data_IF_504542520581
#
_entry.id   IF_504542520581
#
_cell.length_a   1.000
_cell.length_b   1.000
_cell.length_c   1.000
_cell.angle_alpha   90.00
_cell.angle_beta   90.00
_cell.angle_gamma   90.00
#
_symmetry.space_group_name_H-M   'P 1'
#
loop_
_entity.id
_entity.type
_entity.pdbx_description
1 polymer ?
#
# COMPACT_ATOMS: atom_id res chain seq x y z
N UNK A 1 -24.79 32.80 8.13
CA UNK A 1 -23.43 32.63 8.73
C UNK A 1 -22.87 31.14 8.02
N UNK A 2 -21.94 30.69 7.15
CA UNK A 2 -22.03 29.71 6.28
C UNK A 2 -20.98 28.81 7.10
N UNK A 3 -21.15 27.50 7.88
CA UNK A 3 -20.65 26.74 8.83
C UNK A 3 -19.62 26.19 7.70
N UNK A 4 -17.84 26.62 7.70
CA UNK A 4 -16.86 25.78 7.23
C UNK A 4 -17.18 24.48 7.47
N UNK A 5 -16.98 23.51 6.70
CA UNK A 5 -16.78 21.94 7.15
C UNK A 5 -15.10 22.16 7.21
N UNK A 6 -15.02 21.35 8.34
CA UNK A 6 -13.62 20.99 8.66
C UNK A 6 -12.63 20.60 7.69
N UNK A 7 -11.76 21.09 7.04
CA UNK A 7 -11.05 20.67 6.04
C UNK A 7 -10.40 19.02 6.32
N UNK A 8 -10.28 18.20 5.69
CA UNK A 8 -9.86 16.79 5.57
C UNK A 8 -8.09 17.06 6.25
N UNK A 9 -7.77 16.21 7.53
CA UNK A 9 -6.77 15.86 8.05
C UNK A 9 -5.39 16.08 7.86
N UNK A 10 -5.67 17.36 6.62
CA UNK A 10 -4.05 16.89 5.49
C UNK A 10 -3.05 17.78 5.86
N UNK A 11 -1.53 17.14 6.06
CA UNK A 11 -0.22 17.59 5.99
C UNK A 11 0.95 18.08 4.62
N UNK A 12 1.42 18.74 5.37
CA UNK A 12 2.45 18.93 3.98
C UNK A 12 3.00 17.44 3.53
N UNK A 13 3.51 16.71 2.62
CA UNK A 13 3.33 15.65 2.01
C UNK A 13 4.94 15.23 2.29
N UNK A 14 5.73 15.91 2.50
CA UNK A 14 7.04 16.45 3.04
C UNK A 14 6.90 16.05 4.39
N UNK A 15 5.94 15.73 5.37
CA UNK A 15 6.05 15.15 6.91
C UNK A 15 5.99 13.67 6.88
N UNK A 16 5.65 12.79 5.45
CA UNK A 16 5.34 11.56 5.37
C UNK A 16 6.45 10.88 4.52
N UNK A 17 7.73 11.91 4.22
CA UNK A 17 8.69 11.31 3.58
C UNK A 17 9.28 10.24 3.56
N UNK A 18 9.32 9.61 4.95
CA UNK A 18 10.18 8.58 5.22
C UNK A 18 8.65 7.32 4.72
N UNK A 19 7.41 7.45 5.02
CA UNK A 19 6.44 6.76 5.23
C UNK A 19 6.50 6.80 3.45
N UNK A 20 6.20 7.87 2.82
CA UNK A 20 6.69 7.14 1.34
C UNK A 20 7.80 6.73 0.86
N UNK A 21 8.52 6.80 1.33
CA UNK A 21 9.89 6.06 0.98
C UNK A 21 10.37 4.72 1.31
N UNK A 22 9.64 4.51 2.16
CA UNK A 22 9.48 2.81 2.72
C UNK A 22 8.52 2.11 2.33
N UNK A 23 7.23 2.55 1.41
CA UNK A 23 6.02 2.09 0.84
C UNK A 23 7.40 1.78 -0.67
N UNK A 24 7.56 2.74 -1.35
CA UNK A 24 8.40 2.65 -2.44
C UNK A 24 9.61 1.31 -2.34
N UNK A 25 10.53 1.41 -1.51
CA UNK A 25 11.72 0.28 -1.24
C UNK A 25 10.51 -0.85 -0.62
N UNK A 26 9.53 -1.45 0.14
CA UNK A 26 8.76 -2.84 0.02
C UNK A 26 8.28 -2.80 -1.29
N UNK A 27 7.86 -2.04 -2.16
CA UNK A 27 7.15 -2.09 -3.70
C UNK A 27 8.11 -2.99 -4.59
N UNK A 28 9.46 -1.97 -4.35
CA UNK A 28 10.37 -2.19 -5.10
C UNK A 28 11.27 -3.98 -4.40
N UNK A 29 11.37 -4.24 -2.93
CA UNK A 29 11.65 -5.51 -2.21
C UNK A 29 10.24 -6.49 -2.82
N UNK A 30 9.32 -6.66 -2.75
CA UNK A 30 7.94 -7.29 -3.31
C UNK A 30 7.52 -7.51 -4.25
N UNK A 31 8.48 -6.57 -5.18
CA UNK A 31 7.64 -6.94 -6.81
C UNK A 31 6.40 -6.37 -6.86
N UNK A 32 5.42 -5.62 -5.99
CA UNK A 32 4.48 -5.60 -5.72
C UNK A 32 4.17 -4.34 -6.85
N UNK A 33 2.66 -4.40 -7.96
CA UNK A 33 2.58 -3.38 -9.03
C UNK A 33 2.11 -2.17 -8.29
N UNK A 34 2.09 -1.40 -9.00
CA UNK A 34 1.55 0.00 -8.45
C UNK A 34 -0.09 -0.10 -8.21
N UNK A 35 -0.30 -0.56 -8.90
CA UNK A 35 -1.79 -1.54 -8.99
C UNK A 35 -2.52 -2.04 -7.85
N UNK A 36 -1.47 -2.82 -7.48
CA UNK A 36 -2.38 -3.49 -6.38
C UNK A 36 -1.82 -2.45 -4.83
N UNK A 37 -0.60 -1.60 -5.16
CA UNK A 37 -0.76 -0.81 -3.70
C UNK A 37 -1.70 0.38 -3.73
N UNK A 38 -2.17 0.70 -4.72
CA UNK A 38 -3.51 1.78 -5.05
C UNK A 38 -4.25 0.89 -4.70
N UNK A 39 -4.74 -0.23 -4.87
CA UNK A 39 -6.13 -0.80 -4.52
C UNK A 39 -5.87 -1.46 -2.71
N UNK A 40 -4.74 -1.16 -2.04
CA UNK A 40 -4.54 -1.93 -0.74
C UNK A 40 -4.26 -0.53 0.06
N UNK A 41 -4.30 0.68 -0.25
CA UNK A 41 -4.23 1.99 0.27
C UNK A 41 -5.51 2.29 -0.09
N UNK A 42 -6.56 2.18 -1.27
CA UNK A 42 -7.65 2.64 -1.43
C UNK A 42 -7.55 3.78 -1.86
N UNK A 43 -6.93 4.57 -3.00
CA UNK A 43 -6.60 5.61 -3.37
C UNK A 43 -6.71 4.95 -5.45
N UNK A 44 -6.68 6.31 -5.93
CA UNK A 44 -6.81 6.09 -7.27
C UNK A 44 -5.13 5.90 -8.02
N UNK A 45 -4.68 4.98 -8.53
CA UNK A 45 -3.12 4.71 -9.22
C UNK A 45 -2.81 6.05 -9.79
N UNK A 46 -3.48 7.52 -10.48
CA UNK A 46 -2.75 8.29 -10.62
C UNK A 46 -2.06 9.26 -9.62
N UNK A 47 -3.35 9.00 -8.15
CA UNK A 47 -2.75 9.70 -7.07
C UNK A 47 -1.92 9.10 -6.51
N UNK A 48 -1.69 7.71 -6.51
CA UNK A 48 -0.40 6.72 -6.01
C UNK A 48 1.14 7.48 -6.58
N UNK A 49 0.61 7.00 -7.91
CA UNK A 49 1.95 7.45 -8.55
C UNK A 49 3.03 8.65 -8.15
N UNK A 50 1.93 9.99 -8.26
CA UNK A 50 1.95 11.66 -7.94
C UNK A 50 2.52 11.30 -6.40
N UNK A 51 2.55 10.39 -5.60
CA UNK A 51 2.86 10.37 -4.15
C UNK A 51 3.93 9.68 -4.64
N UNK A 52 4.52 8.69 -4.66
CA UNK A 52 5.79 7.98 -4.95
C UNK A 52 6.49 8.62 -6.13
N UNK A 53 6.20 9.79 -6.52
CA UNK A 53 7.03 10.59 -7.53
C UNK A 53 7.55 12.05 -6.68
N UNK A 54 6.67 11.94 -5.93
CA UNK A 54 6.74 13.06 -5.35
C UNK A 54 6.43 14.40 -5.75
N UNK A 55 5.59 14.10 -6.42
CA UNK A 55 4.88 15.33 -6.87
C UNK A 55 3.99 16.04 -6.19
N UNK A 56 3.03 15.20 -5.12
CA UNK A 56 2.13 15.66 -4.41
C UNK A 56 2.17 16.27 -3.17
N UNK A 57 2.06 17.54 -3.28
CA UNK A 57 2.01 18.64 -1.99
C UNK A 57 1.86 17.81 -0.83
N UNK A 58 0.29 17.24 -0.50
CA UNK A 58 -0.59 17.57 0.37
C UNK A 58 -0.48 16.34 0.80
N UNK A 59 -1.08 15.51 2.06
CA UNK A 59 -1.11 14.26 2.32
C UNK A 59 -2.25 14.12 3.51
N UNK A 60 -3.21 13.04 2.90
CA UNK A 60 -4.19 12.94 4.35
C UNK A 60 -3.30 11.98 5.62
N UNK A 61 -3.69 12.10 6.78
CA UNK A 61 -3.41 11.38 7.98
C UNK A 61 -3.69 9.94 7.42
N UNK A 62 -4.39 9.70 6.84
CA UNK A 62 -5.48 8.25 7.07
C UNK A 62 -4.63 7.70 6.41
N UNK A 63 -4.78 8.55 4.55
CA UNK A 63 -4.01 8.24 3.48
C UNK A 63 -2.64 7.37 3.87
N UNK A 64 -1.46 8.53 4.74
CA UNK A 64 -0.06 7.76 4.99
C UNK A 64 -0.26 6.74 5.73
N UNK A 65 -1.58 6.38 7.26
CA UNK A 65 -1.31 5.23 8.12
C UNK A 65 -1.90 4.01 6.90
N UNK A 66 -2.66 3.89 5.91
CA UNK A 66 -3.50 3.29 5.02
C UNK A 66 -1.77 2.28 3.96
N UNK A 67 -0.61 3.94 4.24
CA UNK A 67 0.54 3.21 3.71
C UNK A 67 1.03 2.55 4.38
N UNK A 68 1.56 3.09 5.69
CA UNK A 68 2.05 2.41 6.69
C UNK A 68 1.80 1.02 6.88
N UNK A 69 0.32 0.62 6.97
CA UNK A 69 -0.15 -0.42 7.03
C UNK A 69 0.37 -1.67 5.66
N UNK A 70 0.39 -1.22 4.54
CA UNK A 70 0.56 -1.62 3.45
C UNK A 70 2.02 -1.77 2.83
N UNK A 71 2.93 -1.51 3.71
CA UNK A 71 4.49 -1.34 4.21
C UNK A 71 4.79 -2.86 4.90
N UNK A 72 4.10 -2.38 5.59
CA UNK A 72 4.45 -3.86 6.70
C UNK A 72 3.75 -5.00 5.95
N UNK A 73 2.75 -5.06 5.68
CA UNK A 73 2.08 -6.23 4.98
C UNK A 73 3.01 -6.58 3.85
N UNK A 74 3.53 -5.90 2.89
CA UNK A 74 4.51 -6.98 1.98
C UNK A 74 5.96 -6.65 2.59
N UNK A 75 6.22 -6.13 3.82
CA UNK A 75 7.46 -6.59 3.86
C UNK A 75 6.85 -7.84 5.20
N UNK A 76 6.38 -8.17 5.47
CA UNK A 76 5.50 -9.29 6.30
C UNK A 76 6.06 -10.80 5.12
N UNK A 77 5.23 -10.29 3.87
CA UNK A 77 5.33 -11.57 2.93
C UNK A 77 6.42 -11.75 2.32
N UNK A 78 7.31 -10.94 2.43
CA UNK A 78 8.58 -11.13 1.84
C UNK A 78 9.39 -12.18 2.51
N UNK A 79 9.51 -11.51 4.09
CA UNK A 79 10.16 -12.65 5.00
C UNK A 79 9.62 -13.59 5.44
N UNK A 80 7.91 -14.11 4.96
CA UNK A 80 7.41 -15.02 4.90
C UNK A 80 8.03 -16.09 3.51
N UNK A 81 8.43 -15.48 2.29
CA UNK A 81 8.97 -15.94 1.27
C UNK A 81 7.80 -16.04 0.56
N UNK A 82 6.88 -15.16 0.70
CA UNK A 82 5.82 -14.98 -0.02
C UNK A 82 5.93 -14.54 -1.73
N UNK A 83 6.68 -13.14 -1.34
CA UNK A 83 6.84 -12.23 -2.17
C UNK A 83 8.52 -12.54 -2.35
N UNK A 84 8.67 -12.17 -3.27
CA UNK A 84 8.30 -11.77 -5.18
C UNK A 84 7.57 -13.40 -5.51
N UNK A 85 6.59 -12.82 -6.38
CA UNK A 85 6.50 -14.22 -7.44
C UNK A 85 7.47 -14.29 -8.59
N UNK A 86 7.27 -15.43 -8.79
CA UNK A 86 8.44 -15.88 -9.50
C UNK A 86 8.43 -14.48 -11.12
N UNK A 87 9.66 -14.50 -11.58
CA UNK A 87 9.90 -13.68 -12.55
C UNK A 87 9.08 -14.05 -14.17
N UNK A 88 8.82 -15.60 -13.71
CA UNK A 88 7.90 -16.18 -15.59
C UNK A 88 6.90 -15.77 -15.49
N UNK A 89 5.83 -15.21 -14.37
CA UNK A 89 4.64 -14.81 -14.26
C UNK A 89 4.48 -13.19 -15.30
N UNK A 90 3.32 -13.76 -16.49
CA UNK A 90 3.23 -12.60 -16.95
C UNK A 90 3.05 -11.46 -16.08
N UNK A 91 3.41 -9.88 -16.98
CA UNK A 91 3.23 -9.21 -16.42
C UNK A 91 1.82 -9.21 -16.08
N UNK A 92 0.68 -9.43 -16.84
CA UNK A 92 -0.85 -9.18 -16.74
C UNK A 92 -1.65 -9.18 -15.89
N UNK A 93 -0.96 -10.44 -15.56
CA UNK A 93 -1.05 -11.60 -14.48
C UNK A 93 -0.62 -11.57 -13.07
N UNK A 94 0.32 -10.66 -12.81
CA UNK A 94 1.54 -10.28 -11.86
C UNK A 94 0.01 -9.70 -10.65
N UNK A 95 -0.56 -8.27 -10.70
CA UNK A 95 -0.84 -7.67 -9.93
C UNK A 95 -2.34 -8.58 -9.25
N UNK A 96 -3.19 -8.94 -10.08
CA UNK A 96 -3.83 -10.39 -9.44
C UNK A 96 -3.59 -11.27 -8.73
N UNK A 97 -2.44 -12.02 -9.33
CA UNK A 97 -1.73 -13.05 -8.59
C UNK A 97 -1.19 -12.54 -6.96
N UNK A 98 -0.85 -10.93 -6.95
CA UNK A 98 -0.52 -10.88 -5.76
C UNK A 98 -1.38 -10.44 -5.03
N UNK A 99 -2.63 -9.95 -5.18
CA UNK A 99 -3.99 -9.51 -4.87
C UNK A 99 -4.39 -11.01 -4.21
N UNK A 100 -4.68 -12.00 -4.75
CA UNK A 100 -5.03 -13.23 -4.48
C UNK A 100 -4.11 -13.88 -3.30
N UNK A 101 -2.76 -13.83 -3.58
CA UNK A 101 -1.88 -14.15 -2.48
C UNK A 101 -2.12 -13.36 -1.04
N UNK A 102 -2.29 -12.04 -1.22
CA UNK A 102 -2.39 -10.91 -0.21
C UNK A 102 -3.86 -11.60 0.34
N UNK A 103 -4.78 -11.56 -0.49
CA UNK A 103 -5.87 -11.84 0.23
C UNK A 103 -5.98 -13.29 1.04
N UNK A 104 -5.00 -14.37 0.88
CA UNK A 104 -5.50 -15.72 1.11
C UNK A 104 -4.45 -15.76 2.21
N UNK A 105 -3.39 -14.97 2.63
CA UNK A 105 -2.68 -14.74 3.81
C UNK A 105 -3.35 -13.43 4.73
N UNK A 106 -3.75 -13.00 3.79
CA UNK A 106 -5.27 -11.63 5.46
C UNK A 106 -6.08 -12.97 5.72
N UNK A 107 -6.86 -13.87 4.82
CA UNK A 107 -7.66 -15.05 5.45
C UNK A 107 -7.21 -15.57 6.38
N UNK A 108 -5.83 -16.32 6.17
CA UNK A 108 -5.15 -17.34 7.27
C UNK A 108 -5.07 -16.39 8.55
N UNK A 109 -4.42 -15.07 8.50
CA UNK A 109 -4.91 -14.54 9.90
C UNK A 109 -5.81 -14.49 10.48
N UNK A 110 -6.88 -14.29 9.72
CA UNK A 110 -8.38 -14.48 10.57
C UNK A 110 -8.47 -15.61 11.05
N UNK A 111 -8.53 -16.45 10.11
CA UNK A 111 -8.88 -17.47 10.48
C UNK A 111 -8.31 -18.21 11.83
N UNK A 112 -6.79 -17.66 12.03
CA UNK A 112 -5.66 -18.18 13.40
C UNK A 112 -6.41 -17.44 14.26
N UNK A 113 -6.88 -15.48 13.97
CA UNK A 113 -7.24 -15.62 15.28
C UNK A 113 -8.78 -15.84 15.67
N UNK A 114 -9.37 -16.46 15.31
CA UNK A 114 -10.56 -16.75 15.27
C UNK A 114 -10.70 -18.02 15.85
N UNK A 115 -9.76 -18.79 16.05
CA UNK A 115 -9.37 -20.33 16.42
C UNK A 115 -9.01 -20.29 17.67
N UNK A 116 -8.50 -19.32 18.58
CA UNK A 116 -8.31 -18.73 19.72
C UNK A 116 -9.27 -18.57 20.29
#
# INVERSE_FOLDING_TARGET
>A
MTKKRKPPNRRPASRYIVVIDDLLLAQQVSGATKVVLAELIGIEYTTLDKYLKKERNVCEHEIAKRMVVTTNLLNELVDKGKLPIPPETSHRLKSGVIMELINDYLTQERTDESTN
#
